data_IF_462418698994
#
_entry.id   IF_462418698994
#
_cell.length_a   1.000
_cell.length_b   1.000
_cell.length_c   1.000
_cell.angle_alpha   90.00
_cell.angle_beta   90.00
_cell.angle_gamma   90.00
#
_symmetry.space_group_name_H-M   'P 1'
#
loop_
_entity.id
_entity.type
_entity.pdbx_description
1 polymer ?
#
# COMPACT_ATOMS: atom_id res chain seq x y z
N UNK A 1 11.11 -36.26 -15.78
CA UNK A 1 10.74 -34.81 -14.90
C UNK A 1 11.40 -33.50 -15.36
N UNK A 2 11.40 -32.93 -16.25
CA UNK A 2 11.70 -31.56 -16.43
C UNK A 2 10.72 -30.48 -15.84
N UNK A 3 11.68 -29.71 -15.46
CA UNK A 3 11.96 -28.22 -14.45
C UNK A 3 10.64 -27.46 -15.42
N UNK A 4 9.73 -26.93 -15.11
CA UNK A 4 8.79 -25.93 -15.25
C UNK A 4 9.46 -24.95 -15.64
N UNK A 5 9.60 -23.68 -16.83
CA UNK A 5 9.86 -23.05 -16.86
C UNK A 5 9.16 -21.50 -16.39
N UNK A 6 9.59 -20.77 -15.73
CA UNK A 6 9.15 -19.53 -15.41
C UNK A 6 9.01 -18.61 -16.71
N UNK A 7 7.16 -18.57 -17.17
CA UNK A 7 7.37 -17.66 -18.44
C UNK A 7 7.69 -16.36 -17.59
N UNK A 8 8.87 -15.72 -18.30
CA UNK A 8 9.11 -14.34 -18.52
C UNK A 8 7.82 -13.55 -19.18
N UNK A 9 7.37 -12.48 -18.26
CA UNK A 9 6.21 -11.54 -19.25
C UNK A 9 7.05 -11.12 -20.31
N UNK A 10 7.05 -11.49 -21.34
CA UNK A 10 7.15 -10.28 -22.65
C UNK A 10 6.68 -9.59 -22.58
N UNK A 11 6.91 -8.15 -22.05
CA UNK A 11 6.76 -6.83 -22.30
C UNK A 11 7.25 -6.34 -23.65
N UNK A 12 6.52 -6.79 -24.87
CA UNK A 12 6.72 -6.32 -25.77
C UNK A 12 5.47 -5.05 -26.08
N UNK A 13 5.58 -4.31 -25.41
CA UNK A 13 4.71 -3.00 -25.92
C UNK A 13 4.64 -2.16 -27.49
N UNK A 14 4.50 -1.59 -28.14
CA UNK A 14 4.28 -0.94 -29.15
C UNK A 14 5.76 0.11 -28.69
N UNK A 15 6.54 0.11 -30.10
CA UNK A 15 7.98 1.01 -30.14
C UNK A 15 7.86 2.36 -29.79
N UNK A 16 7.97 3.17 -29.09
CA UNK A 16 7.40 4.41 -28.96
C UNK A 16 8.68 5.16 -30.23
N UNK A 17 7.43 6.07 -31.33
CA UNK A 17 8.19 6.87 -32.33
C UNK A 17 8.98 7.84 -31.68
N UNK A 18 10.02 8.26 -32.30
CA UNK A 18 11.49 8.84 -32.20
C UNK A 18 11.23 10.25 -32.16
N UNK A 19 11.43 11.10 -31.48
CA UNK A 19 11.63 12.40 -31.05
C UNK A 19 10.40 13.66 -30.67
N UNK A 20 9.13 12.96 -30.26
CA UNK A 20 8.46 13.57 -29.27
C UNK A 20 8.93 14.31 -28.44
N UNK A 21 9.14 15.31 -28.04
CA UNK A 21 8.94 16.93 -26.70
C UNK A 21 8.35 15.79 -25.56
N UNK A 22 8.63 15.94 -24.27
CA UNK A 22 8.07 15.78 -23.15
C UNK A 22 6.32 16.12 -23.71
N UNK A 23 5.15 15.32 -23.53
CA UNK A 23 3.70 16.27 -23.47
C UNK A 23 4.16 17.36 -22.81
N UNK A 24 3.32 18.59 -22.67
CA UNK A 24 3.51 19.62 -22.22
C UNK A 24 2.16 19.00 -21.04
N UNK A 25 2.45 19.35 -20.07
CA UNK A 25 1.20 19.11 -18.30
C UNK A 25 -0.08 19.40 -19.34
N UNK A 26 -0.56 18.34 -18.92
CA UNK A 26 -1.86 17.99 -19.39
C UNK A 26 -2.67 18.52 -18.09
N UNK A 27 -2.63 20.20 -17.92
CA UNK A 27 -3.83 20.57 -17.25
C UNK A 27 -5.06 20.51 -17.75
N UNK A 28 -6.03 19.96 -18.03
CA UNK A 28 -7.75 20.15 -17.53
C UNK A 28 -8.69 19.26 -17.13
N UNK A 29 -8.09 19.16 -15.72
CA UNK A 29 -9.32 18.35 -14.83
C UNK A 29 -9.50 19.15 -13.48
N UNK A 30 -10.65 19.11 -12.85
CA UNK A 30 -10.95 19.47 -11.78
C UNK A 30 -9.76 19.17 -10.45
N UNK A 31 -9.40 20.34 -10.20
CA UNK A 31 -8.30 20.08 -9.27
C UNK A 31 -8.42 18.93 -7.69
N UNK A 32 -7.50 17.68 -8.31
CA UNK A 32 -7.76 16.47 -7.41
C UNK A 32 -7.21 17.20 -5.76
N UNK A 33 -8.41 17.29 -5.05
CA UNK A 33 -8.45 17.64 -3.62
C UNK A 33 -6.83 16.84 -2.65
N UNK A 34 -5.96 17.31 -2.87
CA UNK A 34 -4.78 16.33 -2.12
C UNK A 34 -5.21 16.32 -0.38
N UNK A 35 -6.29 17.35 0.42
CA UNK A 35 -5.91 17.00 1.71
C UNK A 35 -7.76 16.80 1.87
N UNK A 36 -8.02 16.25 2.82
CA UNK A 36 -9.30 15.76 3.48
C UNK A 36 -10.12 16.52 3.78
N UNK A 37 -11.24 16.38 3.02
CA UNK A 37 -12.19 17.85 2.85
C UNK A 37 -13.13 17.77 4.09
N UNK A 38 -12.96 16.16 4.97
CA UNK A 38 -13.74 16.14 6.25
C UNK A 38 -12.87 15.61 7.43
N UNK A 39 -13.26 16.40 8.07
CA UNK A 39 -12.24 15.68 9.80
C UNK A 39 -13.18 14.60 10.29
N UNK A 40 -13.01 13.26 10.57
CA UNK A 40 -13.20 11.91 10.99
C UNK A 40 -12.14 11.27 11.93
N UNK A 41 -12.10 10.67 12.82
CA UNK A 41 -11.61 9.47 13.26
C UNK A 41 -11.57 8.14 13.05
N UNK A 42 -10.93 7.21 13.23
CA UNK A 42 -10.56 6.08 12.29
C UNK A 42 -12.25 5.34 11.96
N UNK A 43 -12.12 4.56 10.94
CA UNK A 43 -13.11 3.70 10.71
C UNK A 43 -13.32 2.54 11.36
N UNK A 44 -14.18 1.38 10.56
CA UNK A 44 -13.80 0.27 11.02
C UNK A 44 -12.53 -0.81 10.74
N UNK A 45 -12.36 -1.78 11.84
CA UNK A 45 -11.77 -2.07 11.50
C UNK A 45 -12.20 -3.76 10.33
N UNK A 46 -11.35 -4.38 9.95
CA UNK A 46 -11.76 -5.43 9.07
C UNK A 46 -11.78 -6.99 9.26
N UNK A 47 -12.71 -7.76 9.06
CA UNK A 47 -12.92 -9.32 9.88
C UNK A 47 -11.77 -9.34 8.39
N UNK A 48 -11.03 -11.12 9.41
CA UNK A 48 -10.07 -11.54 8.30
C UNK A 48 -11.35 -12.86 8.15
N UNK A 49 -10.94 -13.15 6.83
CA UNK A 49 -11.68 -13.61 6.06
C UNK A 49 -11.21 -15.50 5.78
N UNK A 50 -10.04 -15.50 6.58
CA UNK A 50 -8.88 -16.74 6.52
C UNK A 50 -7.89 -15.96 5.29
N UNK A 51 -6.72 -15.92 5.93
CA UNK A 51 -5.51 -15.19 5.20
C UNK A 51 -5.41 -14.29 4.26
N UNK A 52 -6.53 -13.26 4.51
CA UNK A 52 -6.81 -12.43 3.79
C UNK A 52 -6.15 -10.81 4.50
N UNK A 53 -5.25 -11.03 5.44
CA UNK A 53 -4.68 -9.78 6.33
C UNK A 53 -4.31 -8.94 5.05
N UNK A 54 -3.24 -9.52 3.73
CA UNK A 54 -2.71 -8.96 2.72
C UNK A 54 -3.72 -7.71 2.24
N UNK A 55 -4.76 -8.29 2.19
CA UNK A 55 -5.86 -7.66 1.69
C UNK A 55 -6.62 -6.68 2.39
N UNK A 56 -6.69 -6.48 3.77
CA UNK A 56 -7.56 -5.92 4.39
C UNK A 56 -6.48 -5.21 4.98
N UNK A 57 -5.17 -5.25 4.77
CA UNK A 57 -3.97 -4.19 5.29
C UNK A 57 -3.57 -2.90 3.78
N UNK A 58 -4.26 -3.56 2.48
CA UNK A 58 -4.30 -2.65 1.36
C UNK A 58 -5.20 -2.16 1.12
N UNK A 59 -6.56 -2.22 1.78
CA UNK A 59 -7.49 -1.81 1.75
C UNK A 59 -7.97 -0.48 2.58
N UNK A 60 -7.39 -1.09 4.40
CA UNK A 60 -7.49 0.36 4.93
C UNK A 60 -6.28 1.34 4.45
N UNK A 61 -5.35 0.69 3.46
CA UNK A 61 -4.12 1.98 2.56
C UNK A 61 -4.93 2.67 2.19
N UNK A 62 -5.86 2.47 1.45
CA UNK A 62 -6.47 3.00 0.00
C UNK A 62 -7.33 4.06 0.66
N UNK A 63 -8.35 3.30 2.05
CA UNK A 63 -9.28 3.96 2.20
C UNK A 63 -8.89 5.26 2.86
N UNK A 64 -7.02 5.55 3.68
CA UNK A 64 -6.77 6.66 3.95
C UNK A 64 -6.22 7.49 3.03
N UNK A 65 -6.12 7.05 1.86
CA UNK A 65 -5.72 7.99 0.59
C UNK A 65 -6.69 9.21 0.57
N UNK A 66 -6.71 10.43 0.85
CA UNK A 66 -6.78 11.58 0.67
C UNK A 66 -7.78 11.90 -0.27
N UNK A 67 -7.37 12.08 -2.11
CA UNK A 67 -7.71 12.56 -2.59
C UNK A 67 -8.76 11.31 -3.31
N UNK A 68 -8.77 9.57 -2.99
CA UNK A 68 -9.49 8.55 -3.53
C UNK A 68 -10.44 8.58 -2.51
N UNK A 69 -10.32 8.74 -1.24
CA UNK A 69 -11.30 8.73 -0.55
C UNK A 69 -12.49 9.96 -0.56
N UNK A 70 -12.08 11.40 -1.27
CA UNK A 70 -12.60 12.50 -0.73
C UNK A 70 -13.27 12.71 -2.49
N UNK A 71 -12.77 11.20 -3.49
CA UNK A 71 -13.50 11.31 -4.62
C UNK A 71 -14.82 10.09 -4.06
N UNK A 72 -14.93 9.18 -3.57
CA UNK A 72 -15.66 8.42 -3.77
C UNK A 72 -16.91 8.80 -2.66
N UNK A 73 -16.55 9.33 -1.23
CA UNK A 73 -16.84 10.03 -0.52
C UNK A 73 -17.92 11.31 -1.57
N UNK A 74 -17.64 11.91 -2.52
CA UNK A 74 -18.67 12.92 -3.15
C UNK A 74 -19.51 12.18 -3.71
N UNK A 75 -19.36 10.40 -3.89
CA UNK A 75 -19.95 9.94 -4.63
C UNK A 75 -20.39 10.18 -6.58
N UNK A 76 -19.39 10.89 -7.24
CA UNK A 76 -19.07 11.22 -8.40
C UNK A 76 -19.10 9.74 -9.00
N UNK A 77 -18.34 8.90 -9.25
CA UNK A 77 -18.27 7.13 -9.86
C UNK A 77 -20.11 6.82 -9.47
N UNK A 78 -20.51 6.85 -8.64
CA UNK A 78 -21.86 6.55 -8.50
C UNK A 78 -22.84 7.00 -9.26
N UNK A 79 -23.09 8.07 -9.48
CA UNK A 79 -23.69 8.74 -10.27
C UNK A 79 -23.44 8.79 -12.05
N UNK A 80 -22.42 8.62 -12.22
CA UNK A 80 -21.66 8.50 -13.85
C UNK A 80 -21.62 6.98 -14.20
N UNK A 81 -21.64 5.80 -13.22
CA UNK A 81 -21.23 4.77 -13.87
C UNK A 81 -22.47 4.37 -14.28
N UNK A 82 -22.49 3.44 -15.41
CA UNK A 82 -23.29 2.49 -16.58
C UNK A 82 -22.83 1.33 -16.36
N UNK A 83 -21.46 0.62 -15.62
CA UNK A 83 -21.96 -0.85 -15.78
C UNK A 83 -23.00 -1.31 -14.97
N UNK A 84 -23.58 -2.62 -15.22
CA UNK A 84 -25.03 -3.09 -15.00
C UNK A 84 -24.52 -4.49 -13.86
N UNK A 85 -23.45 -4.76 -14.33
CA UNK A 85 -23.36 -6.25 -13.83
C UNK A 85 -22.16 -6.32 -12.78
N UNK A 86 -21.14 -5.80 -12.79
CA UNK A 86 -19.37 -5.52 -12.03
C UNK A 86 -18.63 -4.43 -12.52
N UNK A 87 -18.76 -3.26 -11.33
CA UNK A 87 -17.90 -2.30 -11.24
C UNK A 87 -16.92 -2.41 -10.00
N UNK A 88 -15.37 -2.68 -10.42
CA UNK A 88 -14.90 -2.15 -9.15
C UNK A 88 -14.73 -1.11 -8.72
N UNK A 89 -14.73 0.20 -9.26
CA UNK A 89 -15.17 1.39 -8.49
C UNK A 89 -16.15 1.51 -8.02
N UNK A 90 -17.19 0.97 -8.07
CA UNK A 90 -18.42 1.20 -7.04
C UNK A 90 -18.59 0.13 -6.17
N UNK A 91 -17.75 -0.89 -6.10
CA UNK A 91 -17.53 -2.29 -4.78
C UNK A 91 -16.28 -1.16 -3.91
N UNK A 92 -15.58 -0.68 -4.48
CA UNK A 92 -14.74 0.55 -4.03
C UNK A 92 -14.41 1.90 -3.22
N UNK A 93 -15.73 2.19 -3.91
CA UNK A 93 -16.54 3.27 -3.19
C UNK A 93 -17.49 3.15 -2.16
N UNK A 94 -18.58 1.86 -2.00
CA UNK A 94 -19.34 1.45 -1.49
C UNK A 94 -18.73 0.73 -0.06
N UNK A 95 -17.11 0.29 0.14
CA UNK A 95 -16.25 -0.26 0.69
C UNK A 95 -15.67 1.03 1.67
N UNK A 96 -14.70 1.90 0.81
CA UNK A 96 -14.74 3.32 1.48
C UNK A 96 -15.33 4.16 2.73
N UNK A 97 -16.63 4.22 1.76
CA UNK A 97 -17.51 4.68 2.43
C UNK A 97 -18.35 4.07 3.70
N UNK A 98 -18.62 2.67 3.71
CA UNK A 98 -18.96 1.95 4.72
C UNK A 98 -17.98 1.97 5.91
N UNK A 99 -16.73 1.46 5.48
CA UNK A 99 -15.50 1.76 6.72
C UNK A 99 -15.20 3.01 7.18
N UNK A 100 -15.52 4.11 6.64
CA UNK A 100 -15.10 5.53 6.95
C UNK A 100 -16.46 5.92 8.09
N UNK A 101 -17.63 5.02 7.74
CA UNK A 101 -18.72 5.87 8.39
C UNK A 101 -19.17 4.82 9.96
N UNK A 102 -18.31 3.67 9.73
CA UNK A 102 -19.16 2.62 10.73
C UNK A 102 -17.37 2.86 12.15
N UNK A 103 -17.30 4.09 12.41
CA UNK A 103 -16.25 4.42 13.28
C UNK A 103 -16.65 3.15 14.63
N UNK A 104 -15.36 2.24 14.83
CA UNK A 104 -16.06 1.60 16.23
C UNK A 104 -16.30 0.20 15.77
N UNK A 105 -16.80 0.14 14.56
CA UNK A 105 -17.36 -1.51 14.19
C UNK A 105 -16.27 -2.35 13.42
N UNK A 106 -16.47 -3.72 13.16
CA UNK A 106 -16.39 -4.42 12.68
C UNK A 106 -16.76 -4.81 11.30
N UNK A 107 -15.94 -4.83 9.96
CA UNK A 107 -16.63 -4.77 8.95
C UNK A 107 -15.78 -6.54 7.94
N UNK A 108 -17.02 -7.09 7.60
CA UNK A 108 -16.43 -8.33 6.64
C UNK A 108 -16.11 -7.70 5.14
N UNK A 109 -14.93 -7.78 4.50
CA UNK A 109 -15.05 -7.46 3.24
C UNK A 109 -15.44 -7.55 2.06
N UNK A 110 -16.85 -8.38 1.94
CA UNK A 110 -17.26 -9.52 1.15
C UNK A 110 -17.44 -9.07 0.05
N UNK A 111 -17.78 -7.95 -0.27
CA UNK A 111 -18.39 -7.22 -1.49
C UNK A 111 -16.88 -7.33 -2.61
N UNK A 112 -15.79 -6.58 -1.81
CA UNK A 112 -14.30 -7.02 -2.46
C UNK A 112 -14.18 -8.12 -2.88
N UNK A 113 -14.27 -9.53 -2.06
CA UNK A 113 -13.45 -10.48 -2.13
C UNK A 113 -14.26 -11.36 -3.26
N UNK A 114 -15.74 -11.43 -3.05
CA UNK A 114 -16.73 -11.51 -4.39
C UNK A 114 -16.46 -10.78 -5.69
N UNK A 115 -16.04 -9.54 -5.30
CA UNK A 115 -15.72 -8.40 -7.20
C UNK A 115 -14.61 -9.03 -7.19
N UNK A 116 -13.16 -9.58 -6.83
CA UNK A 116 -12.06 -9.80 -6.67
C UNK A 116 -12.49 -11.54 -7.77
N UNK A 117 -13.59 -12.10 -7.75
CA UNK A 117 -13.21 -13.59 -7.85
C UNK A 117 -14.06 -13.16 -9.63
N UNK A 118 -14.93 -11.88 -10.23
CA UNK A 118 -15.42 -11.10 -10.96
C UNK A 118 -13.90 -10.94 -12.61
N UNK A 119 -12.62 -10.28 -11.40
CA UNK A 119 -11.41 -10.15 -12.06
C UNK A 119 -10.87 -11.45 -12.11
N UNK A 120 -10.41 -12.68 -11.79
CA UNK A 120 -9.48 -13.33 -11.94
C UNK A 120 -9.08 -14.07 -10.55
N UNK A 121 -8.85 -15.30 -10.82
CA UNK A 121 -8.92 -16.66 -9.80
C UNK A 121 -7.91 -16.24 -8.89
N UNK A 122 -6.84 -14.86 -8.99
CA UNK A 122 -5.55 -15.20 -8.50
C UNK A 122 -4.91 -14.70 -7.47
N UNK A 123 -6.17 -14.33 -6.20
CA UNK A 123 -6.25 -13.68 -4.58
C UNK A 123 -7.28 -15.31 -4.10
N UNK A 124 -7.88 -15.98 -4.60
CA UNK A 124 -9.10 -16.99 -4.32
C UNK A 124 -8.92 -18.09 -3.56
N UNK A 125 -7.53 -18.65 -3.28
CA UNK A 125 -6.59 -19.89 -3.49
C UNK A 125 -6.77 -19.70 -1.68
N UNK A 126 -7.64 -18.82 -0.83
CA UNK A 126 -7.59 -19.61 0.66
C UNK A 126 -6.12 -19.17 1.01
N UNK A 127 -4.94 -18.57 0.23
CA UNK A 127 -3.49 -18.17 1.09
C UNK A 127 -3.29 -17.26 1.01
N UNK A 128 -2.29 -17.04 1.71
CA UNK A 128 -1.68 -15.61 2.09
C UNK A 128 -0.90 -15.39 0.92
N UNK A 129 -1.04 -14.09 0.34
CA UNK A 129 -0.54 -13.98 -0.95
C UNK A 129 0.07 -11.70 -0.62
N UNK A 130 0.91 -11.75 -1.98
CA UNK A 130 1.94 -10.65 -1.81
C UNK A 130 0.99 -9.24 -1.72
N UNK A 131 0.68 -8.59 -0.54
CA UNK A 131 0.09 -7.09 -0.71
C UNK A 131 0.27 -6.49 -1.52
N UNK A 132 1.85 -6.28 -2.12
CA UNK A 132 2.03 -5.14 -3.23
C UNK A 132 1.75 -5.83 -4.50
N UNK A 133 1.07 -7.41 -5.13
CA UNK A 133 0.78 -7.84 -5.79
C UNK A 133 -0.89 -7.75 -5.99
N UNK A 134 -1.25 -7.24 -5.23
CA UNK A 134 -2.74 -7.18 -4.53
C UNK A 134 -3.17 -5.87 -4.69
N UNK A 135 -2.19 -4.82 -3.92
CA UNK A 135 -2.06 -3.29 -4.51
C UNK A 135 -2.00 -3.17 -5.96
N UNK A 136 -1.36 -3.85 -6.36
CA UNK A 136 -1.05 -3.53 -8.24
C UNK A 136 -2.29 -3.81 -8.96
N UNK A 137 -2.67 -4.83 -8.24
CA UNK A 137 -3.94 -5.70 -9.21
C UNK A 137 -4.95 -4.71 -9.00
N UNK A 138 -5.50 -4.73 -7.74
CA UNK A 138 -6.82 -3.64 -7.65
C UNK A 138 -7.19 -2.44 -8.05
N UNK A 139 -5.59 -1.28 -8.40
CA UNK A 139 -5.28 -0.42 -8.72
C UNK A 139 -5.86 -0.43 -10.29
N UNK A 140 -4.84 -1.50 -11.44
CA UNK A 140 -5.63 -1.88 -12.29
C UNK A 140 -6.86 -2.30 -12.88
N UNK A 141 -7.45 -3.14 -11.61
CA UNK A 141 -9.12 -3.63 -11.54
C UNK A 141 -10.01 -2.00 -11.60
N UNK A 142 -9.66 -0.76 -10.46
CA UNK A 142 -9.93 0.42 -10.58
C UNK A 142 -10.06 1.38 -12.01
N UNK A 143 -8.86 0.48 -12.68
CA UNK A 143 -8.54 1.75 -13.85
C UNK A 143 -9.36 1.22 -15.41
N UNK A 144 -9.45 -0.18 -15.05
CA UNK A 144 -10.15 -0.61 -16.08
C UNK A 144 -11.73 -0.74 -16.43
N UNK A 145 -12.53 -0.51 -14.83
CA UNK A 145 -14.08 -0.21 -14.53
C UNK A 145 -14.13 1.53 -15.17
N UNK A 146 -12.90 2.50 -15.29
CA UNK A 146 -13.41 3.80 -15.67
C UNK A 146 -13.76 3.15 -16.96
N UNK A 147 -14.89 4.20 -17.25
CA UNK A 147 -15.48 4.54 -18.65
C UNK A 147 -13.95 5.12 -18.90
N UNK A 148 -13.44 4.57 -20.77
CA UNK A 148 -12.47 5.29 -21.44
C UNK A 148 -13.44 7.04 -21.66
N UNK A 149 -13.58 7.70 -21.52
CA UNK A 149 -13.72 8.58 -22.00
C UNK A 149 -13.74 8.99 -23.13
N UNK A 150 -14.92 9.00 -24.22
CA UNK A 150 -14.99 9.40 -25.59
C UNK A 150 -14.21 10.77 -25.82
N UNK A 151 -13.68 10.47 -26.45
CA UNK A 151 -13.14 11.78 -26.99
C UNK A 151 -14.28 13.02 -27.68
N UNK A 152 -14.38 13.88 -27.04
CA UNK A 152 -15.30 14.84 -27.89
C UNK A 152 -13.90 15.22 -29.08
N UNK A 153 -14.08 15.26 -30.09
CA UNK A 153 -13.39 15.42 -31.53
C UNK A 153 -12.25 16.69 -31.48
N UNK A 154 -12.56 17.17 -30.17
CA UNK A 154 -11.34 17.99 -30.28
C UNK A 154 -10.11 18.21 -29.51
N UNK A 155 -8.85 17.23 -28.72
CA UNK A 155 -8.23 17.42 -28.62
C UNK A 155 -7.36 16.02 -28.44
N UNK A 156 -6.47 15.51 -29.51
CA UNK A 156 -5.88 14.30 -29.53
C UNK A 156 -5.06 13.59 -28.53
N UNK A 157 -5.07 13.80 -27.03
CA UNK A 157 -4.89 13.45 -25.82
C UNK A 157 -5.95 12.43 -25.24
N UNK A 158 -5.62 10.66 -25.14
CA UNK A 158 -6.93 10.64 -23.91
C UNK A 158 -6.56 10.79 -22.82
N UNK A 159 -8.00 11.42 -22.50
CA UNK A 159 -8.13 11.74 -20.67
C UNK A 159 -7.57 10.59 -19.66
N UNK A 160 -6.75 11.02 -18.99
CA UNK A 160 -6.39 9.79 -17.66
C UNK A 160 -7.77 9.49 -17.00
N UNK A 161 -7.83 8.77 -16.71
CA UNK A 161 -8.60 8.49 -15.37
C UNK A 161 -8.39 8.99 -14.31
N UNK A 162 -9.64 8.69 -13.25
CA UNK A 162 -9.36 9.26 -11.78
C UNK A 162 -7.77 8.28 -10.80
N UNK A 163 -7.98 7.16 -11.40
CA UNK A 163 -7.10 6.20 -10.36
C UNK A 163 -5.91 6.33 -11.40
N UNK A 164 -5.26 6.97 -12.50
CA UNK A 164 -4.15 7.61 -12.76
C UNK A 164 -3.61 8.74 -12.71
N UNK A 165 -5.00 9.82 -12.15
CA UNK A 165 -5.09 11.08 -11.55
C UNK A 165 -4.04 11.05 -10.39
N UNK A 166 -4.68 9.93 -9.71
CA UNK A 166 -4.25 9.58 -8.35
C UNK A 166 -2.52 9.51 -7.83
N UNK A 167 -2.50 8.26 -8.69
CA UNK A 167 -1.28 7.57 -8.89
C UNK A 167 -0.70 6.83 -9.58
N UNK A 168 -0.77 7.60 -11.03
CA UNK A 168 0.23 7.55 -11.74
C UNK A 168 1.19 8.88 -12.36
N UNK A 169 2.51 8.36 -11.91
CA UNK A 169 3.67 9.30 -12.57
C UNK A 169 4.30 9.38 -13.79
N UNK A 170 4.94 9.32 -14.26
CA UNK A 170 6.10 9.40 -15.37
C UNK A 170 7.53 9.22 -15.11
N UNK A 171 8.16 8.37 -15.74
CA UNK A 171 9.84 7.98 -15.46
C UNK A 171 9.93 8.02 -16.43
N UNK A 172 11.09 8.69 -16.68
CA UNK A 172 12.48 9.13 -18.02
C UNK A 172 13.06 8.35 -17.93
N UNK A 173 13.62 7.24 -18.57
CA UNK A 173 14.83 6.52 -18.88
C UNK A 173 15.58 7.07 -20.04
N UNK A 174 17.01 7.28 -19.10
CA UNK A 174 17.93 8.52 -19.83
C UNK A 174 19.07 7.40 -20.52
N UNK A 175 19.31 7.23 -22.35
CA UNK A 175 20.47 6.19 -22.48
C UNK A 175 21.21 7.16 -22.89
N UNK A 176 22.63 7.22 -22.42
CA UNK A 176 23.54 8.24 -23.14
C UNK A 176 24.58 7.12 -23.68
N UNK A 177 25.06 6.96 -24.94
CA UNK A 177 25.81 6.77 -25.60
C UNK A 177 27.43 7.33 -25.16
N UNK A 178 28.49 6.70 -24.60
CA UNK A 178 29.85 6.89 -24.02
C UNK A 178 30.64 7.46 -25.17
N UNK A 179 30.44 6.82 -25.93
CA UNK A 179 31.25 7.17 -27.61
C UNK A 179 31.00 8.63 -28.58
N UNK A 180 29.68 8.95 -28.35
CA UNK A 180 29.66 10.04 -29.06
C UNK A 180 28.68 11.18 -28.38
N UNK A 181 28.39 11.05 -26.73
CA UNK A 181 27.43 11.55 -25.95
C UNK A 181 26.09 11.81 -26.47
N UNK A 182 25.28 11.06 -27.37
CA UNK A 182 24.02 11.19 -28.09
C UNK A 182 23.18 10.61 -26.91
N UNK A 183 22.82 11.50 -26.84
CA UNK A 183 21.30 10.97 -25.44
C UNK A 183 19.89 10.59 -26.07
N UNK A 184 19.30 9.51 -25.56
CA UNK A 184 17.56 9.05 -26.28
C UNK A 184 17.22 8.66 -24.82
N UNK A 185 16.24 9.52 -24.80
CA UNK A 185 14.89 9.39 -23.99
C UNK A 185 13.68 8.61 -24.05
N UNK A 186 13.07 7.73 -23.08
CA UNK A 186 11.61 7.38 -23.61
C UNK A 186 11.40 6.95 -21.92
N UNK A 187 10.02 7.54 -22.15
CA UNK A 187 9.05 7.86 -20.92
C UNK A 187 8.33 6.49 -20.90
N UNK A 188 7.96 5.84 -19.24
CA UNK A 188 7.48 4.83 -18.75
C UNK A 188 6.15 5.62 -17.88
N UNK A 189 4.93 5.31 -17.53
CA UNK A 189 3.93 5.58 -16.91
C UNK A 189 4.61 4.90 -15.46
N UNK A 190 4.11 4.76 -14.38
CA UNK A 190 4.49 4.14 -13.19
C UNK A 190 3.42 4.48 -11.63
N UNK A 191 2.72 3.16 -11.10
CA UNK A 191 1.70 3.32 -9.95
C UNK A 191 2.74 3.43 -8.93
N UNK A 192 3.84 2.68 -8.96
CA UNK A 192 4.58 2.97 -7.76
C UNK A 192 5.88 2.48 -8.11
N UNK A 193 7.09 2.58 -7.49
CA UNK A 193 8.17 3.11 -7.28
C UNK A 193 8.83 1.72 -6.66
N UNK A 194 9.00 0.73 -6.68
CA UNK A 194 9.83 -0.50 -6.84
C UNK A 194 11.60 -0.02 -6.06
N UNK A 195 11.87 0.22 -4.53
CA UNK A 195 13.15 0.35 -4.40
C UNK A 195 13.98 -1.11 -3.72
N UNK A 196 15.24 -0.96 -4.53
CA UNK A 196 15.73 -2.16 -3.77
C UNK A 196 16.63 -1.31 -2.70
N UNK A 197 16.41 -2.47 -1.53
CA UNK A 197 16.89 -1.59 -0.34
C UNK A 197 18.22 -2.75 0.54
N UNK A 198 18.62 -3.39 -0.34
CA UNK A 198 19.68 -4.45 -0.13
C UNK A 198 21.02 -3.15 0.17
N UNK A 199 21.43 -2.77 -0.08
CA UNK A 199 22.65 -1.58 0.33
C UNK A 199 22.02 0.10 0.72
N UNK A 200 20.92 -0.03 0.73
CA UNK A 200 20.26 1.47 1.40
C UNK A 200 19.94 1.13 2.88
N UNK A 201 20.15 2.16 3.88
CA UNK A 201 19.76 2.31 5.19
C UNK A 201 18.58 3.09 5.32
N UNK A 202 18.15 3.90 4.41
CA UNK A 202 16.72 4.69 4.40
C UNK A 202 16.56 4.39 2.77
N UNK A 203 15.12 5.20 3.02
CA UNK A 203 14.51 5.49 1.73
C UNK A 203 15.38 6.38 0.52
N UNK A 204 15.72 7.63 1.39
CA UNK A 204 16.39 8.52 0.45
C UNK A 204 17.87 7.84 -0.10
N UNK A 205 18.39 6.93 0.58
CA UNK A 205 19.79 6.33 -0.12
C UNK A 205 19.30 5.41 -1.04
N UNK A 206 18.00 4.66 -0.98
CA UNK A 206 17.21 3.76 -2.05
C UNK A 206 16.93 4.43 -3.47
N UNK A 207 16.17 5.80 -2.70
CA UNK A 207 15.77 6.61 -3.89
C UNK A 207 17.00 6.95 -4.96
N UNK A 208 18.24 7.53 -4.23
CA UNK A 208 19.60 7.95 -4.66
C UNK A 208 20.01 7.16 -5.43
N UNK A 209 19.90 5.87 -5.07
CA UNK A 209 20.36 4.53 -5.56
C UNK A 209 19.37 3.99 -6.77
N UNK A 210 18.27 4.23 -6.93
CA UNK A 210 17.44 4.26 -7.96
C UNK A 210 17.56 5.26 -9.22
N UNK A 211 17.96 6.24 -8.90
CA UNK A 211 18.17 7.75 -10.60
C UNK A 211 19.81 7.37 -10.83
N UNK A 212 20.76 6.55 -10.31
CA UNK A 212 22.05 6.73 -10.40
C UNK A 212 22.08 6.16 -11.27
N UNK A 213 23.03 6.19 -12.71
CA UNK A 213 23.40 5.75 -13.89
C UNK A 213 24.13 4.68 -13.79
N UNK A 214 23.69 3.28 -14.28
CA UNK A 214 24.43 2.24 -14.22
C UNK A 214 25.08 2.74 -15.87
N UNK A 215 26.40 1.82 -15.88
CA UNK A 215 27.13 1.39 -16.97
C UNK A 215 26.84 0.19 -17.56
N UNK A 216 26.63 0.38 -18.78
CA UNK A 216 26.05 -1.13 -19.80
C UNK A 216 27.45 -0.93 -21.11
N UNK A 217 28.70 -1.79 -20.82
CA UNK A 217 29.32 -2.30 -20.97
C UNK A 217 29.86 -3.34 -21.23
N UNK A 218 31.06 -4.02 -21.30
CA UNK A 218 31.56 -5.49 -22.21
C UNK A 218 30.09 -6.22 -22.96
N UNK A 219 29.78 -7.23 -22.58
CA UNK A 219 28.43 -7.98 -23.51
C UNK A 219 27.57 -7.13 -23.04
N UNK A 220 26.84 -5.85 -22.30
CA UNK A 220 25.92 -4.86 -22.22
C UNK A 220 25.76 -3.71 -23.68
N UNK A 221 26.63 -3.55 -24.16
CA UNK A 221 27.38 -2.86 -24.87
C UNK A 221 25.95 -2.56 -26.19
N UNK A 222 25.61 -1.29 -25.88
CA UNK A 222 24.59 -1.45 -26.70
C UNK A 222 24.68 -0.45 -28.38
N UNK A 223 24.26 -0.59 -29.89
CA UNK A 223 24.46 0.01 -30.66
C UNK A 223 23.89 1.21 -30.71
N UNK A 224 24.42 2.20 -31.05
CA UNK A 224 24.30 3.19 -31.15
C UNK A 224 23.72 4.22 -32.38
N UNK A 225 22.09 4.67 -32.25
CA UNK A 225 21.68 5.38 -33.88
C UNK A 225 22.28 5.98 -34.11
N UNK A 226 22.82 6.73 -33.74
CA UNK A 226 23.55 8.31 -33.90
C UNK A 226 24.67 8.04 -34.52
N UNK A 227 25.81 7.53 -33.84
CA UNK A 227 26.78 7.14 -34.34
C UNK A 227 27.27 5.34 -35.17
N UNK A 228 26.05 5.05 -34.98
CA UNK A 228 25.85 3.37 -35.38
C UNK A 228 27.15 2.39 -34.81
N UNK A 229 27.64 2.24 -34.35
CA UNK A 229 29.12 1.94 -33.09
C UNK A 229 28.02 0.98 -32.49
N UNK A 230 29.09 0.13 -32.15
CA UNK A 230 28.39 -0.48 -30.79
C UNK A 230 29.10 -0.89 -29.91
N UNK A 231 28.95 0.71 -28.99
CA UNK A 231 29.50 1.48 -27.29
C UNK A 231 29.38 1.16 -26.01
N UNK A 232 29.76 0.96 -25.15
CA UNK A 232 29.32 1.58 -23.91
C UNK A 232 28.25 2.66 -23.62
N UNK A 233 27.28 2.33 -22.80
CA UNK A 233 26.43 3.13 -22.85
C UNK A 233 25.76 3.62 -21.33
N UNK A 234 25.29 4.98 -20.71
CA UNK A 234 25.12 5.08 -19.50
C UNK A 234 23.51 5.17 -19.59
N UNK A 235 22.95 4.57 -18.78
CA UNK A 235 21.30 4.35 -18.48
C UNK A 235 21.31 4.72 -17.29
N UNK A 236 19.82 5.83 -17.48
CA UNK A 236 19.56 6.63 -16.04
C UNK A 236 17.99 6.35 -15.90
N UNK A 237 17.51 6.10 -14.37
CA UNK A 237 15.96 6.80 -14.72
C UNK A 237 16.05 7.99 -13.84
N UNK A 238 14.90 8.83 -13.96
CA UNK A 238 14.96 9.90 -13.44
C UNK A 238 12.91 9.98 -12.98
N UNK A 239 12.61 10.98 -11.98
CA UNK A 239 10.90 10.88 -12.32
C UNK A 239 10.80 12.30 -13.10
N UNK A 240 9.99 12.44 -14.18
CA UNK A 240 9.60 12.94 -15.02
C UNK A 240 8.37 13.55 -14.67
N UNK A 241 7.20 13.12 -14.07
CA UNK A 241 6.04 13.47 -13.50
C UNK A 241 5.79 13.05 -12.31
N UNK A 242 5.84 13.56 -11.18
CA UNK A 242 5.46 13.04 -9.53
C UNK A 242 4.14 13.18 -9.26
N UNK A 243 3.38 11.77 -9.07
CA UNK A 243 1.97 11.73 -8.96
C UNK A 243 1.38 12.33 -7.92
N UNK A 244 0.23 12.60 -7.58
CA UNK A 244 -0.33 13.03 -6.84
C UNK A 244 -0.29 12.09 -4.90
N UNK A 245 -0.39 11.17 -5.00
CA UNK A 245 -0.15 9.83 -4.57
C UNK A 245 1.51 9.18 -4.93
N UNK A 246 2.44 8.99 -3.68
CA UNK A 246 3.44 8.64 -4.09
C UNK A 246 3.17 7.16 -3.79
N UNK A 247 3.37 5.60 -4.42
CA UNK A 247 4.04 4.68 -3.40
C UNK A 247 5.02 3.88 -3.49
N UNK A 248 5.55 4.01 -2.35
CA UNK A 248 7.22 2.95 -2.71
C UNK A 248 6.83 1.78 -1.98
N UNK A 249 7.58 0.69 -3.23
CA UNK A 249 7.71 -0.64 -2.58
C UNK A 249 9.02 -1.02 -2.64
N UNK A 250 8.94 -1.47 -1.31
CA UNK A 250 10.75 -1.76 -0.28
C UNK A 250 10.82 -2.94 -0.79
N UNK A 251 11.68 -3.59 -2.32
CA UNK A 251 12.23 -4.72 -2.52
C UNK A 251 12.77 -5.66 -1.32
N UNK A 252 11.88 -6.37 -0.13
CA UNK A 252 12.20 -6.97 0.64
C UNK A 252 12.03 -8.87 0.97
N UNK A 253 11.35 -8.80 -0.51
CA UNK A 253 11.67 -10.62 -1.10
C UNK A 253 12.47 -10.79 -2.29
N UNK A 254 13.67 -11.83 -2.44
CA UNK A 254 14.34 -11.74 -2.95
C UNK A 254 14.07 -13.27 -3.69
N UNK A 255 14.84 -13.54 -4.61
CA UNK A 255 13.94 -14.56 -5.75
C UNK A 255 14.51 -16.02 -5.07
N UNK A 256 14.60 -16.02 -3.60
CA UNK A 256 14.75 -17.42 -2.71
C UNK A 256 13.49 -17.23 -1.74
N UNK A 257 12.60 -16.32 -1.77
CA UNK A 257 11.70 -16.16 -1.19
C UNK A 257 11.98 -15.72 0.33
N UNK A 258 13.36 -15.50 0.80
CA UNK A 258 13.41 -15.14 2.13
C UNK A 258 13.44 -13.47 2.06
N UNK A 259 12.90 -12.81 2.77
CA UNK A 259 12.49 -11.56 3.49
C UNK A 259 14.21 -11.04 4.00
N UNK A 260 13.90 -9.67 3.74
CA UNK A 260 14.89 -8.88 3.97
C UNK A 260 14.29 -8.46 5.12
N UNK A 261 14.69 -8.74 6.17
CA UNK A 261 14.65 -8.19 7.69
C UNK A 261 15.21 -6.74 8.38
N UNK A 262 16.31 -6.71 7.10
CA UNK A 262 16.79 -4.79 7.34
C UNK A 262 16.15 -3.74 7.90
N UNK A 263 16.29 -3.15 9.15
CA UNK A 263 15.97 -1.86 9.11
C UNK A 263 16.13 -1.04 7.72
N UNK A 264 14.96 0.07 7.59
CA UNK A 264 15.25 1.24 6.68
C UNK A 264 14.57 2.40 7.41
N UNK A 265 14.95 3.04 6.84
CA UNK A 265 14.75 4.68 7.68
C UNK A 265 14.05 4.95 6.76
N UNK A 266 12.82 5.68 7.09
CA UNK A 266 11.77 6.78 6.00
C UNK A 266 11.01 7.82 7.20
N UNK A 267 11.16 9.03 6.28
CA UNK A 267 11.21 10.43 6.87
C UNK A 267 8.94 10.07 6.90
N UNK A 268 9.03 11.28 7.73
CA UNK A 268 7.28 12.18 7.42
C UNK A 268 7.05 12.72 6.16
N UNK A 269 8.14 13.72 6.26
CA UNK A 269 8.09 14.42 4.65
C UNK A 269 9.15 14.43 4.11
N UNK A 270 8.95 13.54 2.82
CA UNK A 270 10.19 13.66 1.64
C UNK A 270 10.28 14.57 0.43
N UNK A 271 10.89 15.10 0.05
CA UNK A 271 11.53 16.05 -0.79
C UNK A 271 11.78 15.02 -2.30
N UNK A 272 10.96 14.84 -3.34
CA UNK A 272 11.17 13.98 -4.31
C UNK A 272 11.91 14.83 -5.30
N UNK A 273 12.22 16.31 -5.38
CA UNK A 273 12.75 17.35 -6.54
C UNK A 273 14.30 16.32 -6.51
N UNK A 274 15.00 16.01 -5.65
CA UNK A 274 16.33 15.83 -6.21
C UNK A 274 16.66 14.21 -6.60
N UNK A 275 15.34 13.40 -6.83
CA UNK A 275 15.15 12.25 -7.72
C UNK A 275 14.42 12.44 -9.11
N UNK A 276 13.78 14.05 -9.32
CA UNK A 276 13.06 14.47 -10.59
C UNK A 276 14.31 14.76 -11.61
N UNK A 277 13.67 14.25 -12.73
CA UNK A 277 14.77 15.01 -14.12
C UNK A 277 15.17 16.56 -14.30
N UNK A 278 14.36 16.77 -13.48
CA UNK A 278 14.83 18.85 -13.09
C UNK A 278 15.00 18.66 -11.33
N UNK A 279 16.15 18.34 -11.54
CA UNK A 279 16.39 18.42 -9.77
C UNK A 279 16.54 19.56 -9.08
N UNK A 280 16.34 20.61 -10.19
CA UNK A 280 16.49 22.33 -9.58
C UNK A 280 14.95 22.71 -9.89
N UNK A 281 14.83 23.50 -8.64
CA UNK A 281 13.62 24.28 -8.34
C UNK A 281 13.01 24.38 -7.11
N UNK A 282 11.61 24.40 -7.00
CA UNK A 282 11.29 24.41 -5.72
C UNK A 282 10.62 22.96 -5.20
N UNK A 283 10.96 22.66 -4.28
CA UNK A 283 10.82 21.46 -3.62
C UNK A 283 9.51 20.38 -3.64
N UNK A 284 9.80 19.32 -4.06
CA UNK A 284 8.22 18.88 -4.16
C UNK A 284 8.49 17.65 -3.13
N UNK A 285 7.62 18.39 -2.23
CA UNK A 285 7.13 17.51 -1.03
C UNK A 285 6.16 16.95 -0.74
N UNK A 286 6.45 15.33 0.02
CA UNK A 286 5.00 14.78 0.38
C UNK A 286 5.37 14.19 1.81
N UNK A 287 4.07 14.07 2.16
CA UNK A 287 3.40 13.62 3.36
C UNK A 287 3.41 12.34 3.56
N UNK A 288 3.69 11.77 4.31
CA UNK A 288 3.47 9.89 4.74
C UNK A 288 2.20 10.11 5.57
N UNK A 289 1.31 9.12 4.93
CA UNK A 289 0.06 8.87 5.10
C UNK A 289 -0.27 7.66 6.10
N UNK A 290 0.59 6.40 5.25
CA UNK A 290 -0.10 5.06 5.46
C UNK A 290 1.39 4.01 4.98
N UNK A 291 1.55 3.03 6.27
CA UNK A 291 2.58 2.52 5.90
C UNK A 291 2.21 1.24 6.54
N UNK A 292 2.67 -0.01 5.20
CA UNK A 292 1.80 -1.31 5.13
C UNK A 292 3.57 -1.62 5.49
N UNK A 293 2.99 -2.90 6.71
CA UNK A 293 3.98 -3.82 6.93
C UNK A 293 3.55 -5.74 7.22
N UNK A 294 4.60 -6.31 6.89
CA UNK A 294 4.87 -7.68 6.99
C UNK A 294 5.01 -7.94 8.09
N UNK A 295 4.73 -8.87 8.61
CA UNK A 295 5.44 -9.94 9.86
C UNK A 295 5.71 -11.43 9.09
N UNK A 296 6.84 -11.64 9.52
CA UNK A 296 6.82 -13.01 8.91
C UNK A 296 8.59 -13.32 8.28
N UNK A 297 9.27 -14.71 7.95
CA UNK A 297 9.75 -14.78 7.34
C UNK A 297 10.20 -14.89 5.89
N UNK A 298 9.21 -15.25 5.21
CA UNK A 298 8.79 -15.31 3.61
C UNK A 298 7.69 -14.68 3.18
N UNK A 299 7.54 -14.49 1.67
CA UNK A 299 6.54 -13.68 1.29
C UNK A 299 5.08 -14.85 1.19
N UNK A 300 5.39 -16.24 1.23
CA UNK A 300 3.75 -17.37 1.27
C UNK A 300 3.56 -17.53 2.90
N UNK A 301 4.18 -16.73 4.05
CA UNK A 301 3.89 -16.74 5.46
C UNK A 301 3.96 -15.47 6.29
N UNK A 302 3.22 -15.60 7.11
CA UNK A 302 2.82 -14.24 8.04
C UNK A 302 1.95 -13.54 7.87
N UNK A 303 1.86 -12.28 8.54
CA UNK A 303 0.89 -11.46 8.75
C UNK A 303 0.98 -10.00 8.61
N UNK A 304 0.13 -9.68 7.60
CA UNK A 304 0.09 -7.77 7.29
C UNK A 304 -0.87 -7.65 7.96
N UNK A 305 -0.63 -6.00 8.23
CA UNK A 305 -1.49 -4.66 8.76
C UNK A 305 -0.34 -3.51 8.54
N UNK A 306 -1.44 -2.72 9.11
CA UNK A 306 -0.89 -1.30 8.35
C UNK A 306 -1.07 -0.24 9.14
N UNK A 307 -0.33 0.99 9.15
CA UNK A 307 -0.43 2.18 9.92
C UNK A 307 -0.94 3.60 9.00
N UNK A 308 -2.20 4.17 9.63
CA UNK A 308 -2.48 5.46 8.72
C UNK A 308 -2.96 6.19 9.53
N UNK A 309 -2.76 7.46 9.01
CA UNK A 309 -3.27 8.91 9.70
C UNK A 309 -4.11 9.28 8.64
N UNK A 310 -5.30 9.07 10.32
CA UNK A 310 -6.95 9.46 9.85
C UNK A 310 -7.17 10.93 9.32
N UNK A 311 -7.89 11.40 9.29
CA UNK A 311 -8.01 12.84 8.65
C UNK A 311 -8.37 13.52 9.78
N UNK A 312 -8.29 12.96 11.18
CA UNK A 312 -8.51 13.81 12.44
C UNK A 312 -6.52 14.21 12.99
N UNK A 313 -5.54 13.70 12.36
CA UNK A 313 -4.13 14.28 11.90
C UNK A 313 -3.67 12.93 12.94
N UNK A 314 -4.44 11.96 13.51
CA UNK A 314 -3.16 11.31 14.48
C UNK A 314 -3.36 9.70 13.94
N UNK A 315 -2.36 8.68 13.96
CA UNK A 315 -2.12 7.88 13.53
C UNK A 315 -2.94 5.94 14.27
N UNK A 316 -2.84 5.47 13.54
CA UNK A 316 -3.99 3.91 13.96
C UNK A 316 -2.85 3.18 13.25
N UNK A 317 -3.22 2.51 14.30
CA UNK A 317 -2.52 0.85 13.49
C UNK A 317 -3.90 0.25 13.22
N UNK A 318 -4.25 -0.18 11.57
CA UNK A 318 -5.04 -0.80 11.51
C UNK A 318 -4.70 -2.27 11.01
N UNK A 319 -5.29 -3.35 12.26
CA UNK A 319 -4.59 -5.21 11.94
C UNK A 319 -5.67 -5.40 12.06
N UNK A 320 -6.54 -6.27 10.90
CA UNK A 320 -7.40 -6.66 10.65
C UNK A 320 -8.74 -6.00 11.60
N UNK A 321 -9.18 -6.44 12.73
CA UNK A 321 -10.55 -6.13 13.55
C UNK A 321 -9.90 -5.09 14.61
N UNK A 322 -8.83 -5.00 14.53
CA UNK A 322 -8.21 -4.07 16.06
C UNK A 322 -8.31 -2.68 15.11
N UNK A 323 -8.70 -2.01 15.80
CA UNK A 323 -8.06 -0.59 15.92
C UNK A 323 -7.41 -0.13 16.43
N UNK A 324 -6.22 0.87 16.44
CA UNK A 324 -5.62 1.18 17.94
C UNK A 324 -5.02 2.53 17.76
N UNK A 325 -5.45 3.73 18.64
CA UNK A 325 -4.61 4.71 18.23
C UNK A 325 -3.10 4.31 18.54
N UNK A 326 -2.05 5.09 17.75
CA UNK A 326 -0.54 4.91 17.71
C UNK A 326 0.25 6.22 18.22
N UNK A 327 1.54 6.39 18.87
CA UNK A 327 2.42 7.31 18.34
C UNK A 327 3.34 7.76 16.94
N UNK A 328 3.20 8.68 16.50
CA UNK A 328 4.50 8.18 14.94
C UNK A 328 5.76 8.18 15.05
N UNK A 329 5.97 7.94 16.36
CA UNK A 329 7.62 7.59 16.51
C UNK A 329 7.00 6.16 16.63
N UNK A 330 6.19 5.50 16.68
CA UNK A 330 5.64 3.56 16.77
C UNK A 330 5.95 3.29 15.62
N UNK A 331 5.15 4.15 14.13
CA UNK A 331 5.09 4.51 13.16
C UNK A 331 6.17 3.66 12.61
N UNK A 332 7.11 4.78 12.76
CA UNK A 332 8.92 5.32 11.84
C UNK A 332 9.82 4.38 12.77
N UNK A 333 9.42 3.52 13.61
CA UNK A 333 10.05 2.42 13.52
C UNK A 333 10.05 1.00 13.18
N UNK A 334 9.02 0.70 12.46
CA UNK A 334 8.65 -0.30 11.56
C UNK A 334 9.17 -0.86 10.31
N UNK A 335 9.23 -1.87 9.71
CA UNK A 335 9.95 -2.70 8.87
C UNK A 335 8.72 -2.31 7.56
N UNK A 336 8.51 -1.28 7.20
CA UNK A 336 7.71 -0.73 6.13
C UNK A 336 8.34 -1.82 4.88
N UNK A 337 6.80 -2.29 4.22
CA UNK A 337 6.89 -2.57 2.95
C UNK A 337 6.33 -1.84 1.93
N UNK A 338 5.39 -1.40 1.81
CA UNK A 338 4.67 0.02 1.07
C UNK A 338 4.79 1.00 1.98
N UNK A 339 5.03 1.93 1.74
CA UNK A 339 4.91 3.18 1.96
C UNK A 339 4.04 4.28 0.82
N UNK A 340 3.06 4.72 1.40
CA UNK A 340 2.20 5.94 1.01
C UNK A 340 2.51 7.59 1.42
N UNK A 341 2.67 8.44 0.39
CA UNK A 341 2.86 9.60 0.24
C UNK A 341 1.76 10.14 -0.11
N UNK A 342 1.36 11.41 0.43
CA UNK A 342 0.47 12.15 -0.20
C UNK A 342 1.70 13.79 -0.83
N UNK A 343 1.46 14.02 -1.94
CA UNK A 343 1.90 15.29 -2.15
C UNK A 343 1.68 16.54 -1.58
N UNK A 344 2.18 17.33 -1.11
CA UNK A 344 1.93 18.59 -0.19
C UNK A 344 1.29 19.57 -1.32
N UNK A 345 0.61 20.47 -0.76
CA UNK A 345 -0.05 21.08 -2.00
C UNK A 345 0.79 22.41 -1.46
N UNK A 346 1.30 23.61 -2.31
CA UNK A 346 2.16 24.40 -2.32
C UNK A 346 1.53 25.93 -1.41
N UNK A 347 2.61 25.76 -0.52
CA UNK A 347 1.93 27.58 0.44
C UNK A 347 2.00 28.34 -0.30
N UNK A 348 0.75 28.80 -0.82
CA UNK A 348 0.49 30.22 -1.32
C UNK A 348 -0.94 30.10 -2.60
N UNK A 349 -1.69 30.45 -2.47
CA UNK A 349 -2.93 31.36 -2.72
C UNK A 349 -4.15 31.26 -2.12
N UNK A 350 -3.99 31.32 -1.18
CA UNK A 350 -5.24 31.66 0.16
C UNK A 350 -5.06 32.94 -0.72
N UNK A 351 -6.39 33.51 -0.70
CA UNK A 351 -6.77 34.86 -0.90
C UNK A 351 -6.78 35.26 0.79
N UNK A 352 -5.93 36.53 0.67
CA UNK A 352 -5.95 36.96 1.82
C UNK A 352 -7.86 37.49 2.32
N UNK A 353 -8.26 36.72 2.71
CA UNK A 353 -9.23 37.44 3.61
C UNK A 353 -9.12 37.45 5.27
N UNK A 354 -8.31 37.92 5.66
CA UNK A 354 -7.85 37.82 6.63
C UNK A 354 -8.59 39.47 6.87
N UNK A 355 -9.33 39.79 7.78
CA UNK A 355 -10.10 40.62 8.64
C UNK A 355 -8.61 40.87 9.63
N UNK A 356 -8.22 42.18 9.32
CA UNK A 356 -7.12 42.51 10.32
C UNK A 356 -7.79 42.47 12.28
N UNK A 357 -6.68 41.99 13.02
CA UNK A 357 -7.24 42.10 14.64
C UNK A 357 -6.88 43.20 14.98
N UNK A 358 -7.75 44.00 15.67
CA UNK A 358 -7.63 45.27 16.33
C UNK A 358 -6.25 45.00 17.08
N UNK A 359 -5.58 45.72 17.27
CA UNK A 359 -4.42 45.77 18.59
C UNK A 359 -5.80 46.37 19.77
N UNK A 360 -4.81 45.98 21.08
CA UNK A 360 -5.57 46.41 22.25
C UNK A 360 -4.45 47.19 22.75
N UNK A 361 -5.17 48.59 22.91
CA UNK A 361 -4.47 49.80 23.37
C UNK A 361 -4.14 49.13 25.23
N UNK A 362 -2.77 49.54 25.20
CA UNK A 362 -2.51 49.58 26.51
C UNK A 362 -2.85 50.70 27.50
N UNK A 363 -4.15 50.83 28.02
CA UNK A 363 -4.29 51.65 29.08
C UNK A 363 -3.58 51.67 30.66
N UNK A 364 -2.70 53.05 30.58
CA UNK A 364 -2.23 53.31 32.13
C UNK A 364 -3.44 53.02 33.65
N UNK A 365 -2.82 52.04 34.52
CA UNK A 365 -3.14 52.48 35.43
C UNK A 365 -2.68 52.44 36.71
N UNK A 366 -2.55 53.67 37.41
CA UNK A 366 -1.71 53.98 38.27
C UNK A 366 -1.80 53.79 39.72
N UNK A 367 -1.44 53.48 40.67
CA UNK A 367 -1.36 52.76 41.55
C UNK A 367 -2.46 53.76 42.98
N UNK A 368 -3.38 53.35 43.45
CA UNK A 368 -3.35 53.71 44.60
C UNK A 368 -3.55 53.15 46.12
N UNK A 369 -2.85 52.97 47.14
CA UNK A 369 -2.99 52.24 48.42
C UNK A 369 -4.48 52.19 49.25
N UNK A 370 -3.71 50.84 49.79
CA UNK A 370 -4.64 50.73 51.29
C UNK A 370 -5.58 50.58 51.82
N UNK A 371 -6.41 49.80 52.12
CA UNK A 371 -7.32 50.02 53.31
C UNK A 371 -8.03 48.33 54.12
N UNK A 372 -7.10 47.91 55.05
CA UNK A 372 -7.54 46.84 55.72
C UNK A 372 -8.81 46.74 56.15
N UNK A 373 -9.65 45.89 56.50
CA UNK A 373 -10.72 45.09 57.40
C UNK A 373 -10.93 43.63 57.25
N UNK A 374 -10.96 43.24 58.68
CA UNK A 374 -11.19 42.49 58.92
C UNK A 374 -12.74 42.04 59.41
N UNK A 375 -13.08 40.53 59.09
CA UNK A 375 -14.21 39.74 59.73
C UNK A 375 -15.56 39.48 58.94
N UNK A 376 -16.00 38.68 59.09
CA UNK A 376 -16.71 37.52 59.62
C UNK A 376 -17.27 36.27 59.26
N UNK A 377 -16.70 35.19 59.47
CA UNK A 377 -17.96 34.07 58.89
C UNK A 377 -19.43 33.88 59.77
N UNK A 378 -20.15 33.29 59.76
CA UNK A 378 -21.23 32.42 60.47
C UNK A 378 -21.81 31.16 59.38
N UNK A 379 -21.08 30.48 59.67
CA UNK A 379 -21.80 28.99 60.27
C UNK A 379 -23.43 28.64 59.79
N UNK A 380 -23.58 27.20 59.42
CA UNK A 380 -24.76 26.62 60.20
C UNK A 380 -26.01 26.23 58.83
N UNK A 381 -26.08 25.26 58.71
CA UNK A 381 -26.81 23.70 59.36
C UNK A 381 -26.97 22.87 58.31
N UNK A 382 -26.42 21.69 58.59
CA UNK A 382 -26.98 20.42 58.43
C UNK A 382 -28.65 19.90 58.12
N UNK A 383 -28.73 18.53 57.31
CA UNK A 383 -29.74 17.98 57.24
C UNK A 383 -29.59 16.56 56.63
N UNK A 384 -29.36 15.77 57.87
CA UNK A 384 -29.19 14.04 57.65
C UNK A 384 -29.89 13.44 56.78
N UNK A 385 -29.57 12.04 56.56
CA UNK A 385 -30.62 10.94 55.94
C UNK A 385 -29.43 10.19 55.53
N UNK A 386 -28.57 9.22 56.20
CA UNK A 386 -28.93 7.74 56.74
C UNK A 386 -28.97 6.63 55.01
N UNK A 387 -27.58 5.83 55.06
CA UNK A 387 -27.16 4.68 55.63
C UNK A 387 -28.40 3.59 54.65
N UNK A 388 -27.64 2.46 53.98
CA UNK A 388 -27.71 1.19 54.15
C UNK A 388 -26.18 0.68 53.27
N UNK A 389 -25.05 0.26 54.29
CA UNK A 389 -24.48 -0.80 53.70
C UNK A 389 -24.75 -2.53 53.38
N UNK A 390 -24.58 -2.95 52.86
CA UNK A 390 -24.39 -4.21 53.22
C UNK A 390 -23.06 -5.30 52.32
N UNK A 391 -22.17 -5.80 53.63
CA UNK A 391 -21.14 -6.54 53.24
C UNK A 391 -21.02 -7.32 53.01
N UNK A 392 -19.97 -7.87 51.38
CA UNK A 392 -18.97 -8.76 51.55
C UNK A 392 -19.00 -10.62 52.40
N UNK A 393 -18.98 -11.42 51.50
CA UNK A 393 -17.94 -12.19 51.90
C UNK A 393 -17.30 -13.26 51.23
N UNK A 394 -16.12 -13.42 51.28
CA UNK A 394 -15.54 -13.90 50.54
C UNK A 394 -15.76 -15.84 50.96
N UNK A 395 -15.24 -17.01 50.18
CA UNK A 395 -14.71 -18.09 50.88
C UNK A 395 -14.24 -19.10 49.92
N UNK A 396 -13.07 -19.35 49.73
CA UNK A 396 -12.36 -20.44 49.25
C UNK A 396 -12.70 -21.96 49.00
N UNK A 397 -12.31 -22.89 49.01
CA UNK A 397 -11.75 -24.11 49.19
C UNK A 397 -12.74 -25.40 48.35
N UNK A 398 -11.86 -26.06 47.32
CA UNK A 398 -11.42 -27.05 47.26
C UNK A 398 -12.47 -28.51 47.11
N UNK A 399 -12.21 -29.58 46.34
CA UNK A 399 -12.27 -30.92 46.19
C UNK A 399 -13.02 -31.66 45.49
N UNK A 400 -12.45 -32.07 44.59
CA UNK A 400 -12.85 -33.40 43.90
C UNK A 400 -12.94 -34.34 45.17
N UNK A 401 -13.37 -35.87 45.19
CA UNK A 401 -13.69 -36.75 43.79
C UNK A 401 -14.83 -37.97 43.59
N UNK A 402 -14.92 -38.62 42.67
CA UNK A 402 -15.28 -39.63 42.11
C UNK A 402 -16.64 -40.39 42.64
N UNK A 403 -17.21 -40.98 41.56
CA UNK A 403 -17.90 -42.04 41.84
C UNK A 403 -19.20 -42.18 40.59
N UNK A 404 -19.11 -43.04 39.56
CA UNK A 404 -19.49 -44.18 39.23
C UNK A 404 -21.11 -44.50 38.88
N UNK A 405 -21.71 -45.08 37.98
CA UNK A 405 -22.63 -45.81 37.83
C UNK A 405 -23.60 -45.37 37.14
N UNK A 406 -24.16 -45.53 35.89
CA UNK A 406 -24.57 -47.13 35.23
C UNK A 406 -26.22 -46.48 35.25
N UNK A 407 -26.91 -46.68 33.97
CA UNK A 407 -27.72 -47.55 32.96
C UNK A 407 -28.00 -47.55 31.99
N UNK A 408 -28.75 -47.39 31.10
CA UNK A 408 -29.14 -48.23 29.89
C UNK A 408 -30.19 -47.41 29.36
N UNK A 409 -29.98 -47.73 27.66
CA UNK A 409 -30.44 -48.18 27.50
C UNK A 409 -31.37 -47.61 25.78
N UNK A 410 -30.79 -47.58 24.94
CA UNK A 410 -31.52 -48.19 23.35
C UNK A 410 -31.67 -47.24 21.71
N UNK A 411 -31.09 -47.38 21.21
CA UNK A 411 -30.63 -48.32 20.28
C UNK A 411 -31.72 -47.89 18.66
N UNK A 412 -30.15 -48.14 17.78
CA UNK A 412 -30.75 -48.49 16.44
C UNK A 412 -29.52 -48.13 15.83
N UNK A 413 -28.83 -49.27 15.26
CA UNK A 413 -28.03 -49.22 14.04
C UNK A 413 -28.33 -50.11 13.04
N UNK A 414 -27.84 -50.29 12.11
CA UNK A 414 -27.43 -49.47 10.89
C UNK A 414 -27.88 -50.56 9.58
N UNK A 415 -27.67 -50.15 8.49
CA UNK A 415 -27.20 -51.64 7.62
C UNK A 415 -26.28 -50.95 6.70
N UNK A 416 -24.55 -51.87 6.38
CA UNK A 416 -23.56 -51.88 5.64
C UNK A 416 -23.82 -52.66 4.77
N UNK A 417 -22.84 -52.21 3.76
CA UNK A 417 -22.62 -52.87 2.45
C UNK A 417 -21.10 -52.88 1.64
N UNK A 418 -20.17 -53.15 1.82
CA UNK A 418 -19.59 -54.79 1.35
C UNK A 418 -19.28 -54.65 -0.40
N UNK A 419 -17.35 -54.25 0.16
CA UNK A 419 -16.80 -54.87 -0.64
C UNK A 419 -16.32 -54.18 -2.54
N UNK A 420 -15.08 -54.54 -3.21
CA UNK A 420 -13.81 -55.29 -2.95
C UNK A 420 -12.51 -54.65 -3.25
N UNK A 421 -11.46 -55.18 -2.70
CA UNK A 421 -9.92 -55.05 -3.15
C UNK A 421 -10.06 -55.50 -4.36
N UNK A 422 -9.41 -55.05 -5.47
CA UNK A 422 -8.27 -55.95 -6.47
C UNK A 422 -6.64 -55.37 -6.67
N UNK A 423 -5.74 -55.73 -5.94
CA UNK A 423 -4.99 -55.41 -6.30
C UNK A 423 -3.75 -56.29 -7.42
N UNK A 424 -2.76 -56.40 -7.94
CA UNK A 424 -2.09 -56.15 -9.46
C UNK A 424 -2.19 -57.07 -10.01
N UNK A 425 -1.05 -56.76 -11.26
CA UNK A 425 0.05 -57.93 -11.16
C UNK A 425 1.32 -57.50 -12.11
N UNK A 426 2.40 -57.37 -11.61
CA UNK A 426 3.68 -57.54 -12.91
C UNK A 426 3.53 -58.97 -13.20
N UNK A 427 4.21 -59.12 -14.33
CA UNK A 427 5.96 -59.32 -14.07
C UNK A 427 6.52 -58.78 -15.58
N UNK A 428 8.20 -58.44 -15.60
CA UNK A 428 9.55 -59.66 -16.39
C UNK A 428 9.55 -59.43 -17.71
N UNK A 429 10.42 -58.60 -17.84
CA UNK A 429 11.40 -58.91 -19.33
C UNK A 429 12.69 -57.78 -19.74
N UNK A 430 13.41 -57.96 -18.72
CA UNK A 430 14.99 -58.16 -19.28
C UNK A 430 15.75 -58.72 -20.46
N UNK A 431 16.41 -59.22 -21.26
CA UNK A 431 17.54 -57.97 -21.04
C UNK A 431 18.46 -57.77 -22.58
N UNK A 432 19.43 -56.81 -22.02
CA UNK A 432 20.37 -56.54 -23.00
C UNK A 432 21.75 -55.30 -23.13
N UNK A 433 22.78 -55.56 -22.74
CA UNK A 433 23.75 -55.07 -22.22
C UNK A 433 24.08 -54.95 -23.93
N UNK A 434 24.99 -53.04 -23.80
CA UNK A 434 26.36 -53.35 -24.20
C UNK A 434 27.18 -52.04 -23.57
N UNK A 435 28.35 -52.41 -22.74
CA UNK A 435 29.19 -50.87 -22.46
C UNK A 435 30.16 -50.45 -23.62
N UNK A 436 30.33 -49.74 -23.32
CA UNK A 436 32.08 -48.98 -23.42
C UNK A 436 31.95 -47.15 -23.43
N UNK A 437 32.92 -46.93 -22.46
CA UNK A 437 34.01 -46.25 -22.59
C UNK A 437 33.89 -44.77 -22.54
N UNK A 438 34.45 -43.95 -21.68
CA UNK A 438 35.31 -42.87 -21.93
C UNK A 438 36.65 -42.94 -22.58
N UNK A 439 37.14 -41.34 -22.76
CA UNK A 439 38.10 -40.72 -22.17
C UNK A 439 38.15 -39.39 -22.34
N UNK A 440 38.49 -38.45 -20.91
CA UNK A 440 38.91 -37.25 -20.71
C UNK A 440 40.94 -37.76 -20.79
N UNK A 441 41.22 -36.17 -21.54
CA UNK A 441 41.90 -35.20 -21.20
C UNK A 441 42.15 -34.31 -21.81
N UNK A 442 42.75 -32.85 -21.37
CA UNK A 442 43.75 -32.10 -21.83
C UNK A 442 43.66 -30.56 -22.85
N UNK A 443 43.42 -29.44 -22.02
CA UNK A 443 43.65 -28.65 -22.38
C UNK A 443 44.96 -28.06 -22.69
N UNK A 444 45.82 -27.24 -23.90
CA UNK A 444 45.89 -25.67 -22.88
C UNK A 444 45.39 -24.30 -24.46
N UNK A 445 45.29 -23.40 -23.61
CA UNK A 445 45.37 -22.25 -24.38
C UNK A 445 46.65 -21.89 -25.32
N UNK A 446 46.51 -20.70 -26.08
CA UNK A 446 46.88 -19.44 -25.94
C UNK A 446 45.25 -18.47 -25.80
#
# INVERSE_FOLDING_TARGET
>A
MAPGHAGACDLSGPVPAEGMAPPEGILSSEEICLEWQQRQGPGAGLYNMGETCFINSVLQCLTYTPPLANYFLSGLHRRSCQQQVFCMMCTMEAHICDVLQAAGSILEPLSVLESLQCVGDLFLDGRQEDAHEFFCFLLMAMQAACPAESSSLELCLPSRNIIQQIFEGLLRSRLTCLSCDAASDSYEPFLNVPLDIGGASSVSAALQAFVQPELLDGANCIRCRSCDTVAAASKGFSIQDAPPVLTLALKRFGMTGRKLSKAVEFPLSLDLRPYMSQARGEPCLYSLYAVLVHRGGGSASGHYFCYVKASNGLWYRMDDTSVTPCAVGTVLRQQAYLLFYVRCSAPGTAESTAASPASPQAEHLSACEAGSGQLASPHCQRGNGARKRLRSRSSQQDNDPCGSASTDTTGCSPPAGRRRRTDPPNPDGAPGEVATAAPSPDSPLP
#
